data_IF_132220406621
#
_entry.id   IF_132220406621
#
_cell.length_a   1.000
_cell.length_b   1.000
_cell.length_c   1.000
_cell.angle_alpha   90.00
_cell.angle_beta   90.00
_cell.angle_gamma   90.00
#
_symmetry.space_group_name_H-M   'P 1'
#
loop_
_entity.id
_entity.type
_entity.pdbx_description
1 polymer ?
#
# COMPACT_ATOMS: atom_id res chain seq x y z
N UNK A 1 -41.02 -7.01 24.48
CA UNK A 1 -40.30 -6.62 25.58
C UNK A 1 -39.34 -5.65 25.50
N UNK A 2 -39.58 -4.47 26.39
CA UNK A 2 -38.61 -3.19 26.37
C UNK A 2 -37.12 -3.71 26.97
N UNK A 3 -36.38 -3.36 26.21
CA UNK A 3 -35.00 -3.66 26.56
C UNK A 3 -34.44 -2.63 27.98
N UNK A 4 -33.99 -3.02 28.70
CA UNK A 4 -33.65 -2.84 30.11
C UNK A 4 -32.35 -1.49 29.99
N UNK A 5 -32.14 -0.66 30.44
CA UNK A 5 -30.73 0.16 30.35
C UNK A 5 -29.92 -0.08 30.48
N UNK A 6 -29.60 -0.80 31.05
CA UNK A 6 -28.53 -1.86 31.66
C UNK A 6 -28.00 -2.60 30.02
N UNK A 7 -29.19 -3.48 29.31
CA UNK A 7 -28.61 -4.16 28.26
C UNK A 7 -28.41 -3.46 26.98
N UNK A 8 -29.39 -1.86 26.78
CA UNK A 8 -28.88 -1.09 25.79
C UNK A 8 -27.57 -0.54 26.06
N UNK A 9 -26.99 -0.08 26.87
CA UNK A 9 -25.47 0.53 27.21
C UNK A 9 -24.49 -0.74 26.96
N UNK A 10 -24.51 -1.94 27.20
CA UNK A 10 -23.61 -3.35 26.99
C UNK A 10 -23.81 -3.24 25.52
N UNK A 11 -25.04 -3.28 24.81
CA UNK A 11 -24.61 -3.79 23.52
C UNK A 11 -24.21 -2.41 22.89
N UNK A 12 -24.30 -1.07 22.75
CA UNK A 12 -23.82 0.30 22.87
C UNK A 12 -22.24 0.25 22.47
N UNK A 13 -21.63 -0.70 23.82
CA UNK A 13 -19.96 -0.69 24.12
C UNK A 13 -19.39 -1.36 22.88
N UNK A 14 -20.38 -2.34 22.87
CA UNK A 14 -19.94 -4.16 22.43
C UNK A 14 -19.90 -3.24 20.56
N UNK A 15 -20.98 -2.86 19.65
CA UNK A 15 -21.10 -2.16 18.28
C UNK A 15 -19.88 -1.20 18.45
N UNK A 16 -19.29 -0.18 19.52
CA UNK A 16 -18.45 0.90 19.62
C UNK A 16 -16.71 -0.23 19.60
N UNK A 17 -16.93 -1.46 20.58
CA UNK A 17 -15.20 -2.06 20.75
C UNK A 17 -15.60 -2.67 19.27
N UNK A 18 -16.51 -3.24 18.12
CA UNK A 18 -16.61 -3.65 17.61
C UNK A 18 -15.79 -2.69 15.83
N UNK A 19 -16.28 -1.51 16.34
CA UNK A 19 -15.98 -0.49 15.13
C UNK A 19 -15.11 0.07 15.38
N UNK A 20 -14.33 0.31 16.27
CA UNK A 20 -12.95 0.56 16.52
C UNK A 20 -11.56 -0.68 16.44
N UNK A 21 -11.58 -1.84 16.44
CA UNK A 21 -10.98 -2.69 15.98
C UNK A 21 -11.26 -3.04 14.58
N UNK A 22 -12.60 -3.14 14.39
CA UNK A 22 -12.35 -2.75 12.61
C UNK A 22 -11.66 -1.76 11.94
N UNK A 23 -11.65 -0.30 12.44
CA UNK A 23 -11.12 0.30 12.36
C UNK A 23 -9.76 0.22 12.15
N UNK A 24 -8.98 -0.17 13.32
CA UNK A 24 -7.64 -0.51 13.51
C UNK A 24 -7.21 -1.91 12.52
N UNK A 25 -8.03 -2.50 12.35
CA UNK A 25 -7.66 -3.46 10.76
C UNK A 25 -7.71 -2.91 9.58
N UNK A 26 -8.44 -2.25 9.76
CA UNK A 26 -8.73 -1.58 8.17
C UNK A 26 -7.53 -0.39 7.94
N UNK A 27 -6.72 0.39 9.16
CA UNK A 27 -5.56 0.89 9.09
C UNK A 27 -4.35 0.02 9.15
N UNK A 28 -3.92 -1.28 9.80
CA UNK A 28 -3.01 -2.15 9.15
C UNK A 28 -3.35 -2.65 7.88
N UNK A 29 -4.01 -2.59 7.60
CA UNK A 29 -4.02 -3.28 5.83
C UNK A 29 -3.44 -2.28 5.32
N UNK A 30 -4.53 -0.90 5.46
CA UNK A 30 -3.89 0.30 4.55
C UNK A 30 -2.03 0.09 4.56
N UNK A 31 -1.56 0.08 5.88
CA UNK A 31 -0.50 0.61 5.74
C UNK A 31 0.31 -0.85 5.31
N UNK A 32 -0.16 -2.06 5.30
CA UNK A 32 0.00 -3.34 4.55
C UNK A 32 0.51 -3.17 2.94
N UNK A 33 -0.77 -2.21 2.41
CA UNK A 33 -1.10 -2.17 1.13
C UNK A 33 0.29 -0.97 0.55
N UNK A 34 0.98 -1.03 -0.32
CA UNK A 34 2.20 -0.21 -0.66
C UNK A 34 3.32 0.05 0.51
N UNK A 35 3.45 -1.35 0.98
CA UNK A 35 4.68 -1.48 2.07
C UNK A 35 5.77 -1.47 1.24
N UNK A 36 7.24 -1.84 1.76
CA UNK A 36 8.67 -1.75 0.06
C UNK A 36 8.09 -3.19 0.10
N UNK A 37 8.02 -4.31 1.36
CA UNK A 37 8.10 -5.81 0.82
C UNK A 37 7.12 -5.76 -0.32
N UNK A 38 5.95 -4.99 -0.63
CA UNK A 38 5.03 -5.28 -1.33
C UNK A 38 5.32 -4.53 -3.40
N UNK A 39 5.76 -3.41 -2.62
CA UNK A 39 5.46 -2.76 -4.16
C UNK A 39 7.62 -3.75 -5.00
N UNK A 40 8.66 -4.34 -4.11
CA UNK A 40 9.42 -5.10 -4.31
C UNK A 40 9.30 -6.29 -4.85
N UNK A 41 8.23 -7.18 -4.58
CA UNK A 41 7.35 -8.24 -5.12
C UNK A 41 7.01 -7.90 -6.70
N UNK A 42 5.95 -6.94 -6.30
CA UNK A 42 5.42 -6.11 -7.55
C UNK A 42 6.83 -5.99 -8.77
N UNK A 43 7.90 -5.30 -8.46
CA UNK A 43 8.92 -4.97 -8.74
C UNK A 43 9.62 -6.05 -9.82
N UNK A 44 9.95 -7.28 -8.77
CA UNK A 44 10.44 -8.67 -9.29
C UNK A 44 9.71 -9.22 -10.07
N UNK A 45 8.41 -8.96 -10.19
CA UNK A 45 7.71 -9.52 -11.07
C UNK A 45 7.46 -9.28 -12.24
N UNK A 46 7.79 -7.56 -12.46
CA UNK A 46 7.95 -7.03 -14.10
C UNK A 46 8.43 -8.04 -14.88
N UNK A 47 7.88 -8.30 -16.20
CA UNK A 47 8.87 -8.95 -17.22
C UNK A 47 10.15 -8.58 -17.58
N UNK A 48 10.35 -7.06 -17.97
CA UNK A 48 11.37 -6.46 -18.74
C UNK A 48 12.08 -5.80 -18.03
N UNK A 49 11.96 -6.12 -16.53
CA UNK A 49 13.33 -5.48 -15.96
C UNK A 49 14.29 -6.09 -15.45
N UNK A 50 15.62 -6.09 -15.93
CA UNK A 50 16.57 -6.74 -15.56
C UNK A 50 16.84 -6.55 -14.21
N UNK A 51 17.40 -7.22 -13.30
CA UNK A 51 17.36 -7.54 -12.32
C UNK A 51 19.38 -6.87 -11.44
N UNK A 52 18.89 -5.95 -10.80
CA UNK A 52 20.38 -5.34 -10.75
C UNK A 52 20.48 -4.26 -11.95
N UNK A 53 20.16 -4.24 -12.46
CA UNK A 53 19.75 -3.25 -13.73
C UNK A 53 20.23 -1.92 -12.95
N UNK A 54 20.83 -0.69 -13.76
CA UNK A 54 20.09 0.81 -12.98
C UNK A 54 18.93 1.51 -12.45
N UNK A 55 17.98 0.71 -13.82
CA UNK A 55 16.59 0.96 -13.57
C UNK A 55 15.93 0.44 -12.08
N UNK A 56 16.76 -1.30 -11.72
CA UNK A 56 16.00 -1.93 -10.95
C UNK A 56 16.64 -1.18 -9.83
N UNK A 57 17.89 -1.13 -9.59
CA UNK A 57 18.49 -0.17 -8.30
C UNK A 57 18.22 1.39 -8.00
N UNK A 58 17.44 1.88 -9.14
CA UNK A 58 17.05 3.07 -8.75
C UNK A 58 15.55 2.95 -8.64
N UNK A 59 14.58 2.33 -8.83
CA UNK A 59 13.72 1.65 -8.55
C UNK A 59 13.74 1.69 -6.42
N UNK A 60 14.46 0.59 -6.19
CA UNK A 60 14.29 -0.07 -5.06
C UNK A 60 14.81 1.90 -4.16
N UNK A 61 15.61 2.64 -4.40
CA UNK A 61 15.91 3.74 -3.83
C UNK A 61 14.31 4.73 -3.91
N UNK A 62 14.47 4.64 -5.08
CA UNK A 62 12.56 5.44 -4.93
C UNK A 62 11.37 4.95 -4.04
N UNK A 63 11.48 4.16 -4.23
CA UNK A 63 10.56 3.24 -3.05
C UNK A 63 10.31 3.57 -1.52
N UNK A 64 11.95 4.07 -1.39
CA UNK A 64 11.83 4.79 0.22
C UNK A 64 10.89 6.17 0.46
N UNK A 65 10.59 6.68 -1.09
CA UNK A 65 9.31 6.97 -0.36
C UNK A 65 7.91 6.75 -0.58
N UNK A 66 6.79 7.23 0.45
CA UNK A 66 6.17 6.50 0.43
C UNK A 66 4.78 6.76 -0.68
N UNK A 67 4.67 8.08 -0.86
CA UNK A 67 4.20 8.72 -2.08
C UNK A 67 4.52 7.77 -3.29
N UNK A 68 5.84 7.46 -4.09
CA UNK A 68 6.63 7.25 -4.83
C UNK A 68 5.59 5.43 -4.89
N UNK A 69 6.04 4.69 -3.74
CA UNK A 69 5.65 3.53 -4.08
C UNK A 69 3.82 3.14 -3.73
N UNK A 70 3.26 4.08 -3.45
CA UNK A 70 1.52 4.27 -3.64
C UNK A 70 1.05 4.48 -5.18
N UNK A 71 1.98 5.18 -5.65
CA UNK A 71 2.09 5.71 -7.08
C UNK A 71 2.10 4.65 -8.24
N UNK A 72 3.34 3.80 -7.55
CA UNK A 72 3.59 2.62 -8.34
C UNK A 72 2.43 1.42 -8.20
N UNK A 73 1.94 0.96 -7.14
CA UNK A 73 1.41 0.47 -6.66
C UNK A 73 -0.56 0.55 -7.43
N UNK A 74 -0.48 1.57 -7.27
CA UNK A 74 -1.86 2.24 -8.34
C UNK A 74 -1.83 2.27 -10.04
N UNK A 75 -0.81 1.94 -10.46
CA UNK A 75 -0.75 1.62 -11.96
C UNK A 75 -1.06 0.17 -12.32
N UNK A 76 -1.11 -0.74 -11.36
CA UNK A 76 -1.59 -2.01 -11.41
C UNK A 76 -1.40 -2.73 -13.20
N UNK A 77 -0.80 -2.15 -13.91
CA UNK A 77 -0.28 -2.53 -15.59
C UNK A 77 1.36 -3.00 -15.56
N UNK A 78 1.93 -3.68 -15.66
CA UNK A 78 3.32 -3.98 -15.68
C UNK A 78 3.94 -3.08 -16.77
N UNK A 79 3.39 -2.68 -17.81
CA UNK A 79 3.42 -1.61 -18.74
C UNK A 79 3.88 -0.09 -18.35
N UNK A 80 2.69 0.20 -17.74
CA UNK A 80 3.05 1.33 -16.76
C UNK A 80 3.47 1.83 -15.89
N UNK A 81 4.13 0.89 -15.25
CA UNK A 81 4.60 0.61 -14.09
C UNK A 81 6.26 0.91 -14.58
N UNK A 82 6.56 0.02 -15.70
CA UNK A 82 8.06 0.21 -16.39
C UNK A 82 8.05 1.62 -16.66
N UNK A 83 7.22 1.88 -17.81
CA UNK A 83 6.88 3.30 -18.28
C UNK A 83 7.40 4.69 -17.63
N UNK A 84 6.91 4.63 -15.88
CA UNK A 84 6.42 5.71 -15.07
C UNK A 84 8.02 5.36 -14.70
N UNK A 85 8.47 4.31 -14.30
CA UNK A 85 10.08 4.14 -13.65
C UNK A 85 10.99 4.83 -14.66
N UNK A 86 11.25 4.53 -15.76
CA UNK A 86 11.93 5.07 -16.84
C UNK A 86 11.61 6.62 -17.19
N UNK A 87 10.39 7.08 -16.89
CA UNK A 87 10.46 8.78 -16.74
C UNK A 87 11.31 9.30 -15.18
N UNK A 88 10.71 8.60 -14.30
CA UNK A 88 11.39 9.25 -13.00
C UNK A 88 12.89 8.74 -12.78
N UNK A 89 13.41 7.97 -13.84
CA UNK A 89 14.83 7.84 -13.72
C UNK A 89 15.41 9.04 -14.67
N UNK A 90 14.57 8.99 -15.80
CA UNK A 90 14.97 10.20 -16.57
C UNK A 90 15.22 11.39 -15.89
N UNK A 91 14.31 11.99 -15.50
CA UNK A 91 13.56 13.11 -14.27
C UNK A 91 15.01 13.16 -13.56
N UNK A 92 15.39 11.79 -12.60
CA UNK A 92 16.66 12.15 -11.43
C UNK A 92 18.55 12.71 -12.13
N UNK A 93 17.81 12.58 -13.53
CA UNK A 93 19.08 12.86 -14.35
C UNK A 93 19.72 14.26 -14.77
N UNK A 94 18.39 14.83 -14.79
CA UNK A 94 17.94 16.36 -15.62
C UNK A 94 18.27 17.87 -14.27
#
# INVERSE_FOLDING_TARGET
MKKTWPVMIFEQIGRLADAVETRSRNIEIARKENSIAEVMKMLNSLPEIEKGSSLYLFATRLFIMKEKREIFASLEEPELMLTWLKNEYTLEYL
#
